data_IF_820197034249
#
_entry.id   IF_820197034249
#
_cell.length_a   1.000
_cell.length_b   1.000
_cell.length_c   1.000
_cell.angle_alpha   90.00
_cell.angle_beta   90.00
_cell.angle_gamma   90.00
#
_symmetry.space_group_name_H-M   'P 1'
#
loop_
_entity.id
_entity.type
_entity.pdbx_description
1 polymer ?
#
# COMPACT_ATOMS: atom_id res chain seq x y z
N UNK A 1 24.34 -21.00 -3.72
CA UNK A 1 23.43 -21.25 -4.56
C UNK A 1 24.26 -21.17 -6.40
N UNK A 2 23.59 -22.47 -6.71
CA UNK A 2 24.24 -22.94 -8.19
C UNK A 2 23.17 -22.20 -8.90
N UNK A 3 23.51 -21.45 -10.13
CA UNK A 3 22.96 -20.79 -11.17
C UNK A 3 23.10 -21.63 -12.49
N UNK A 4 22.47 -22.50 -13.30
CA UNK A 4 22.80 -22.77 -14.76
C UNK A 4 21.91 -22.13 -15.76
N UNK A 5 22.54 -21.61 -17.01
CA UNK A 5 21.99 -20.97 -17.63
C UNK A 5 22.06 -21.32 -19.25
N UNK A 6 21.06 -21.90 -19.63
CA UNK A 6 20.78 -22.60 -21.10
C UNK A 6 20.90 -21.84 -21.93
N UNK A 7 21.36 -21.75 -23.16
CA UNK A 7 20.86 -20.93 -24.25
C UNK A 7 22.07 -21.25 -25.74
N UNK A 8 21.79 -20.69 -27.05
CA UNK A 8 21.97 -20.77 -28.18
C UNK A 8 22.81 -19.58 -28.26
N UNK A 9 22.94 -18.83 -27.07
CA UNK A 9 23.81 -17.58 -27.18
C UNK A 9 24.38 -17.11 -25.96
N UNK A 10 25.62 -17.92 -25.56
CA UNK A 10 25.97 -18.23 -24.06
C UNK A 10 26.66 -16.48 -23.75
N UNK A 11 27.00 -16.00 -25.13
CA UNK A 11 27.91 -14.86 -24.57
C UNK A 11 26.83 -13.42 -24.01
N UNK A 12 25.65 -13.85 -24.14
CA UNK A 12 24.51 -12.84 -23.73
C UNK A 12 24.41 -12.56 -21.89
N UNK A 13 25.07 -13.79 -21.71
CA UNK A 13 25.72 -13.89 -20.44
C UNK A 13 26.75 -12.93 -19.72
N UNK A 14 27.33 -12.21 -20.54
CA UNK A 14 28.69 -11.58 -20.13
C UNK A 14 28.30 -10.52 -19.22
N UNK A 15 26.80 -10.05 -19.07
CA UNK A 15 26.97 -9.17 -17.60
C UNK A 15 26.77 -10.29 -16.19
N UNK A 16 26.67 -11.23 -16.11
CA UNK A 16 26.89 -12.13 -14.67
C UNK A 16 28.39 -11.73 -14.37
N UNK A 17 29.53 -11.61 -15.10
CA UNK A 17 30.60 -11.13 -14.67
C UNK A 17 30.72 -9.71 -13.55
N UNK A 18 30.05 -8.90 -14.33
CA UNK A 18 29.82 -7.44 -13.88
C UNK A 18 29.32 -7.16 -12.86
N UNK A 19 29.93 -6.04 -12.13
CA UNK A 19 29.45 -5.01 -10.81
C UNK A 19 29.72 -6.25 -9.33
N UNK A 20 27.90 -6.41 -8.56
CA UNK A 20 28.18 -6.69 -7.38
C UNK A 20 28.23 -8.55 -7.83
N UNK A 21 27.28 -9.10 -9.12
CA UNK A 21 26.57 -9.87 -9.54
C UNK A 21 28.52 -10.71 -9.54
N UNK A 22 29.38 -10.37 -10.55
CA UNK A 22 30.69 -10.78 -10.87
C UNK A 22 31.12 -10.70 -9.35
N UNK A 23 31.34 -9.98 -8.34
CA UNK A 23 31.92 -9.76 -7.60
C UNK A 23 31.23 -10.93 -6.37
N UNK A 24 30.42 -11.45 -6.55
CA UNK A 24 29.30 -12.70 -5.44
C UNK A 24 29.95 -13.85 -6.52
N UNK A 25 30.17 -13.90 -7.51
CA UNK A 25 30.92 -14.91 -8.11
C UNK A 25 32.10 -15.65 -8.27
N UNK A 26 32.88 -14.26 -8.43
CA UNK A 26 34.48 -14.52 -7.72
C UNK A 26 34.79 -14.91 -5.73
N UNK A 27 33.56 -14.21 -5.15
CA UNK A 27 33.90 -15.08 -3.86
C UNK A 27 32.95 -16.10 -3.49
N UNK A 28 32.79 -16.87 -4.66
CA UNK A 28 31.73 -18.16 -4.37
C UNK A 28 30.50 -18.43 -4.01
N UNK A 29 30.03 -16.85 -3.23
CA UNK A 29 28.72 -16.42 -2.88
C UNK A 29 27.37 -17.08 -3.95
N UNK A 30 27.87 -17.20 -5.16
CA UNK A 30 26.67 -18.15 -6.25
C UNK A 30 27.81 -18.38 -7.31
N UNK A 31 27.73 -19.32 -7.78
CA UNK A 31 28.28 -20.48 -9.07
C UNK A 31 27.44 -20.66 -10.14
N UNK A 32 27.80 -19.88 -11.03
CA UNK A 32 27.10 -19.15 -12.40
C UNK A 32 28.27 -20.50 -12.91
N UNK A 33 27.17 -20.98 -13.93
CA UNK A 33 27.57 -22.06 -14.96
C UNK A 33 26.65 -21.33 -16.44
N UNK A 34 27.27 -21.37 -17.63
CA UNK A 34 26.61 -20.84 -18.83
C UNK A 34 26.58 -22.03 -19.69
N UNK A 35 25.57 -22.49 -20.47
CA UNK A 35 26.28 -23.84 -21.18
C UNK A 35 25.29 -23.44 -22.57
N UNK A 36 25.91 -23.68 -23.31
CA UNK A 36 25.85 -23.33 -25.15
C UNK A 36 25.37 -24.52 -25.39
N UNK A 37 23.58 -24.65 -25.45
CA UNK A 37 22.90 -25.76 -26.06
C UNK A 37 23.30 -26.22 -26.75
N UNK A 38 23.68 -25.94 -28.10
CA UNK A 38 24.41 -26.58 -29.10
C UNK A 38 25.69 -28.21 -29.13
N UNK A 39 25.83 -27.50 -27.62
CA UNK A 39 27.31 -28.45 -27.32
C UNK A 39 26.36 -29.81 -27.18
N UNK A 40 25.04 -30.19 -26.91
CA UNK A 40 24.35 -31.44 -27.05
C UNK A 40 23.56 -31.68 -28.52
N UNK A 41 24.24 -31.40 -29.56
CA UNK A 41 23.63 -31.67 -30.52
C UNK A 41 24.94 -32.36 -31.46
N UNK A 42 24.05 -33.07 -32.45
CA UNK A 42 24.65 -34.75 -32.77
C UNK A 42 25.29 -34.44 -34.22
N UNK A 43 24.47 -33.07 -34.87
CA UNK A 43 24.25 -33.12 -36.54
C UNK A 43 25.52 -31.85 -36.84
N UNK A 44 26.32 -32.32 -37.89
CA UNK A 44 27.33 -31.34 -38.60
C UNK A 44 26.78 -29.57 -38.55
N UNK A 45 25.18 -29.06 -37.90
CA UNK A 45 24.71 -28.04 -38.06
C UNK A 45 24.43 -27.41 -36.88
N UNK A 46 24.89 -28.31 -35.71
CA UNK A 46 24.72 -28.27 -34.71
C UNK A 46 23.11 -27.18 -34.89
N UNK A 47 22.28 -28.14 -34.84
CA UNK A 47 20.63 -27.95 -34.95
C UNK A 47 19.80 -27.83 -33.73
N UNK A 48 19.06 -26.81 -33.18
CA UNK A 48 18.30 -27.15 -31.96
C UNK A 48 17.29 -26.84 -32.32
N UNK A 49 16.61 -27.18 -33.15
CA UNK A 49 15.14 -26.60 -33.37
C UNK A 49 14.71 -27.72 -34.61
N UNK A 50 13.12 -27.48 -34.78
CA UNK A 50 12.71 -28.57 -35.94
C UNK A 50 11.51 -27.43 -35.93
N UNK A 51 10.44 -28.12 -37.41
CA UNK A 51 9.61 -27.68 -37.74
C UNK A 51 8.15 -27.98 -36.34
N UNK A 52 7.08 -27.01 -35.83
CA UNK A 52 6.13 -27.47 -35.37
C UNK A 52 4.85 -28.45 -36.02
N UNK A 53 4.72 -29.55 -35.07
CA UNK A 53 3.66 -30.54 -35.59
C UNK A 53 2.53 -29.89 -35.12
N UNK A 54 1.58 -29.88 -36.55
CA UNK A 54 0.26 -29.27 -36.64
C UNK A 54 0.27 -27.61 -37.57
N UNK A 55 1.73 -27.70 -38.00
CA UNK A 55 1.73 -26.75 -39.26
C UNK A 55 2.01 -25.67 -38.46
N UNK A 56 2.21 -24.09 -39.20
CA UNK A 56 2.55 -22.73 -38.64
C UNK A 56 4.30 -22.13 -39.25
N UNK A 57 4.14 -20.99 -38.93
CA UNK A 57 5.30 -20.41 -39.03
C UNK A 57 6.02 -20.83 -38.09
N UNK A 58 7.79 -20.06 -38.60
CA UNK A 58 8.40 -20.71 -37.04
C UNK A 58 8.82 -22.05 -36.67
N UNK A 59 9.60 -21.91 -35.59
CA UNK A 59 10.68 -23.47 -35.43
C UNK A 59 10.32 -23.52 -33.78
N UNK A 60 10.51 -25.04 -33.34
CA UNK A 60 9.98 -25.13 -31.60
C UNK A 60 11.60 -26.03 -31.44
N UNK A 61 12.18 -25.21 -30.46
CA UNK A 61 13.42 -26.03 -29.54
C UNK A 61 13.48 -27.76 -29.34
N UNK A 62 13.87 -28.98 -29.96
CA UNK A 62 14.30 -29.99 -29.85
C UNK A 62 13.82 -30.43 -28.40
N UNK A 63 12.89 -31.10 -28.07
CA UNK A 63 13.57 -31.75 -27.05
C UNK A 63 14.33 -32.89 -26.50
N UNK A 64 15.42 -33.48 -27.53
CA UNK A 64 16.22 -34.23 -27.48
C UNK A 64 17.15 -33.54 -26.92
N UNK A 65 17.79 -32.53 -27.62
CA UNK A 65 18.89 -31.94 -27.09
C UNK A 65 18.14 -31.03 -25.24
N UNK A 66 17.24 -30.58 -25.42
CA UNK A 66 16.85 -29.98 -23.70
C UNK A 66 17.18 -31.07 -22.87
N UNK A 67 16.30 -32.58 -23.29
CA UNK A 67 16.83 -33.68 -22.52
C UNK A 67 17.84 -33.96 -21.72
N UNK A 68 18.92 -34.26 -23.10
CA UNK A 68 20.26 -34.50 -22.84
C UNK A 68 21.10 -33.52 -21.79
N UNK A 69 20.91 -31.66 -22.12
CA UNK A 69 21.64 -31.11 -21.67
C UNK A 69 21.21 -30.99 -19.89
N UNK A 70 19.94 -31.25 -20.06
CA UNK A 70 19.30 -30.78 -18.36
C UNK A 70 19.51 -32.11 -17.37
N UNK A 71 19.68 -33.02 -18.40
CA UNK A 71 19.93 -34.34 -17.74
C UNK A 71 21.14 -34.42 -16.98
N UNK A 72 22.35 -33.87 -18.41
CA UNK A 72 23.96 -34.43 -17.70
C UNK A 72 24.55 -33.62 -16.56
N UNK A 73 23.66 -32.09 -16.61
CA UNK A 73 24.47 -30.76 -15.36
C UNK A 73 23.28 -31.35 -14.31
N UNK A 74 22.48 -32.16 -14.46
CA UNK A 74 21.23 -32.33 -13.29
C UNK A 74 22.42 -33.58 -12.39
N UNK A 75 22.95 -34.36 -13.02
CA UNK A 75 23.84 -35.67 -13.06
C UNK A 75 25.33 -35.36 -12.31
N UNK A 76 25.46 -34.10 -13.15
CA UNK A 76 27.12 -33.45 -12.48
C UNK A 76 26.84 -32.81 -11.14
N UNK A 77 25.77 -32.18 -10.96
CA UNK A 77 25.49 -30.95 -9.80
C UNK A 77 25.16 -32.52 -8.66
N UNK A 78 24.94 -33.25 -8.63
CA UNK A 78 24.72 -34.42 -7.89
C UNK A 78 25.60 -35.69 -7.81
N UNK A 79 26.78 -35.72 -8.37
CA UNK A 79 27.97 -36.55 -8.12
C UNK A 79 29.08 -36.15 -7.55
N UNK A 80 28.81 -34.87 -6.94
CA UNK A 80 29.51 -34.41 -5.81
C UNK A 80 29.04 -34.40 -4.26
N UNK A 81 27.41 -34.43 -4.22
CA UNK A 81 27.13 -34.42 -2.56
C UNK A 81 26.36 -35.70 -2.06
N UNK A 82 26.12 -35.53 -0.91
CA UNK A 82 25.23 -36.70 -0.27
C UNK A 82 24.05 -37.45 -0.41
N UNK A 83 24.02 -38.23 -0.96
CA UNK A 83 22.79 -38.82 -1.74
C UNK A 83 21.42 -38.64 -0.27
N UNK A 84 21.79 -38.75 0.57
CA UNK A 84 20.89 -38.41 1.58
C UNK A 84 20.24 -36.90 1.83
N UNK A 85 20.79 -35.82 1.24
CA UNK A 85 20.26 -34.49 1.48
C UNK A 85 19.60 -34.37 0.25
N UNK A 86 18.53 -34.04 0.46
CA UNK A 86 17.24 -33.51 -0.79
C UNK A 86 17.28 -32.36 -1.36
N UNK A 87 17.72 -31.87 -2.34
CA UNK A 87 18.22 -30.81 -3.18
C UNK A 87 16.86 -30.55 -3.95
N UNK A 88 16.68 -28.96 -3.13
CA UNK A 88 15.78 -28.29 -3.77
C UNK A 88 16.13 -27.58 -4.97
N UNK A 89 15.81 -28.22 -6.73
CA UNK A 89 16.10 -27.38 -7.70
C UNK A 89 14.54 -26.93 -8.75
N UNK A 90 15.09 -25.99 -9.13
CA UNK A 90 14.18 -25.04 -9.91
C UNK A 90 14.52 -25.03 -11.35
N UNK A 91 13.50 -25.81 -12.54
CA UNK A 91 13.70 -25.38 -13.47
C UNK A 91 13.00 -24.00 -14.12
N UNK A 92 13.77 -23.09 -14.18
CA UNK A 92 12.95 -21.70 -15.02
C UNK A 92 13.12 -21.72 -16.57
N UNK A 93 12.02 -21.72 -17.28
CA UNK A 93 11.72 -21.25 -18.04
C UNK A 93 10.80 -20.31 -18.46
N UNK A 94 11.69 -18.70 -19.34
CA UNK A 94 11.36 -17.57 -19.68
C UNK A 94 10.14 -17.85 -20.78
N UNK A 95 8.76 -17.42 -20.59
CA UNK A 95 7.73 -17.76 -21.63
C UNK A 95 6.74 -16.48 -21.53
N UNK A 96 6.04 -15.68 -22.34
CA UNK A 96 5.28 -14.88 -22.14
C UNK A 96 3.87 -15.33 -21.43
N UNK A 97 3.70 -16.70 -21.59
CA UNK A 97 2.85 -17.35 -20.84
C UNK A 97 2.36 -18.12 -19.00
N UNK A 98 3.84 -17.76 -19.08
CA UNK A 98 4.10 -17.79 -17.81
C UNK A 98 3.12 -17.24 -16.43
N UNK A 99 4.00 -17.64 -15.40
CA UNK A 99 3.42 -16.48 -14.31
C UNK A 99 3.92 -15.51 -14.12
N UNK A 100 3.57 -13.84 -13.86
CA UNK A 100 4.23 -12.97 -13.45
C UNK A 100 5.64 -13.04 -12.52
N UNK A 101 6.90 -12.43 -13.00
CA UNK A 101 7.62 -12.62 -12.21
C UNK A 101 7.70 -11.50 -10.91
N UNK A 102 7.20 -11.64 -9.59
CA UNK A 102 7.30 -10.89 -8.63
C UNK A 102 8.44 -10.94 -7.40
N UNK A 103 8.28 -10.03 -6.60
CA UNK A 103 9.65 -10.15 -5.49
C UNK A 103 9.49 -11.31 -4.81
N UNK A 104 8.35 -11.40 -4.17
CA UNK A 104 7.95 -12.45 -3.91
C UNK A 104 8.37 -14.23 -4.26
N UNK A 105 8.29 -14.39 -5.82
CA UNK A 105 8.77 -15.52 -6.31
C UNK A 105 10.32 -14.89 -6.61
N UNK A 106 10.76 -14.09 -6.28
CA UNK A 106 12.47 -13.78 -6.34
C UNK A 106 12.91 -14.29 -4.63
N UNK A 107 12.28 -13.72 -3.60
CA UNK A 107 12.38 -14.54 -2.52
C UNK A 107 12.16 -15.84 -2.30
N UNK A 108 11.62 -16.07 -2.85
CA UNK A 108 11.38 -17.55 -2.58
C UNK A 108 11.87 -18.51 -3.36
N UNK A 109 12.93 -17.96 -4.18
CA UNK A 109 13.93 -18.94 -5.15
C UNK A 109 15.13 -18.55 -4.34
N UNK A 110 15.68 -17.85 -3.51
CA UNK A 110 16.69 -17.43 -2.20
C UNK A 110 17.20 -18.67 -1.85
N UNK A 111 16.30 -19.48 -1.39
CA UNK A 111 16.13 -20.82 -0.46
C UNK A 111 16.61 -21.90 -1.58
N UNK A 112 16.91 -21.57 -2.77
CA UNK A 112 17.11 -22.65 -3.84
C UNK A 112 18.44 -23.50 -3.93
N UNK A 113 18.95 -24.88 -4.34
CA UNK A 113 20.55 -25.11 -3.97
C UNK A 113 20.51 -25.14 -5.41
N UNK A 114 19.71 -25.13 -6.35
CA UNK A 114 20.24 -24.85 -7.57
C UNK A 114 18.92 -24.15 -8.42
N UNK A 115 19.75 -23.26 -9.57
CA UNK A 115 18.49 -22.50 -10.44
C UNK A 115 18.65 -22.76 -11.84
N UNK A 116 18.33 -23.38 -12.69
CA UNK A 116 18.39 -23.94 -13.87
C UNK A 116 17.61 -22.70 -14.90
N UNK A 117 17.91 -21.93 -15.99
CA UNK A 117 17.23 -21.21 -16.65
C UNK A 117 17.10 -21.70 -17.74
N UNK A 118 16.21 -22.31 -18.57
CA UNK A 118 16.35 -22.58 -19.81
C UNK A 118 15.83 -21.46 -20.94
N UNK A 119 16.54 -20.83 -21.60
CA UNK A 119 16.32 -19.92 -22.52
C UNK A 119 15.68 -19.95 -24.06
N UNK A 120 14.68 -20.11 -24.02
CA UNK A 120 13.78 -20.67 -25.48
C UNK A 120 13.95 -19.47 -26.14
N UNK A 121 13.90 -20.12 -27.92
CA UNK A 121 13.94 -18.35 -28.81
C UNK A 121 12.95 -19.83 -29.65
N UNK A 122 12.63 -18.97 -30.97
CA UNK A 122 11.43 -19.12 -31.84
C UNK A 122 10.24 -19.06 -31.53
N UNK A 123 9.35 -20.03 -31.81
CA UNK A 123 8.34 -20.49 -30.61
C UNK A 123 8.35 -20.56 -29.47
N UNK A 124 9.82 -21.38 -29.10
CA UNK A 124 9.83 -21.60 -27.71
C UNK A 124 10.57 -23.26 -27.44
N UNK A 125 10.17 -23.50 -26.67
CA UNK A 125 10.42 -25.31 -26.02
C UNK A 125 9.64 -25.83 -26.14
N UNK A 126 9.85 -27.13 -27.22
CA UNK A 126 8.84 -28.38 -26.70
C UNK A 126 8.19 -28.42 -25.45
N UNK A 127 6.68 -28.50 -25.35
CA UNK A 127 6.61 -28.30 -23.81
C UNK A 127 6.13 -29.80 -23.24
N UNK A 128 6.71 -30.86 -23.96
CA UNK A 128 6.86 -31.70 -23.25
C UNK A 128 8.40 -31.79 -22.44
N UNK A 129 9.59 -30.89 -22.61
CA UNK A 129 10.36 -30.60 -21.76
C UNK A 129 9.54 -30.11 -20.07
N UNK A 130 9.13 -29.24 -20.36
CA UNK A 130 8.23 -29.05 -18.93
C UNK A 130 7.82 -29.97 -18.21
N UNK A 131 6.53 -30.95 -18.91
CA UNK A 131 5.99 -31.49 -18.21
C UNK A 131 6.64 -33.18 -17.86
N UNK A 132 8.04 -33.19 -18.29
CA UNK A 132 9.12 -34.43 -18.48
C UNK A 132 9.56 -33.80 -17.06
N UNK A 133 10.21 -32.92 -16.47
CA UNK A 133 11.26 -32.28 -15.46
C UNK A 133 9.44 -32.47 -14.06
N UNK A 134 9.03 -32.20 -14.68
CA UNK A 134 7.53 -31.79 -12.83
C UNK A 134 7.27 -33.20 -13.16
N UNK A 135 7.33 -34.16 -14.16
CA UNK A 135 6.95 -35.74 -13.82
C UNK A 135 8.00 -36.41 -12.77
N UNK A 136 9.34 -36.01 -12.69
CA UNK A 136 10.25 -36.67 -12.36
C UNK A 136 10.96 -35.69 -11.01
N UNK A 137 9.07 -34.66 -10.37
CA UNK A 137 9.33 -34.34 -9.48
C UNK A 137 10.60 -33.02 -9.21
N UNK A 138 10.72 -32.12 -10.22
CA UNK A 138 11.88 -31.38 -10.57
C UNK A 138 10.87 -29.94 -10.56
N UNK A 139 11.09 -29.06 -9.62
CA UNK A 139 10.03 -27.46 -9.77
C UNK A 139 10.09 -26.88 -10.66
N UNK A 140 9.14 -27.25 -11.77
CA UNK A 140 9.03 -25.99 -12.73
C UNK A 140 8.76 -25.26 -12.72
N UNK A 141 8.57 -23.99 -13.41
CA UNK A 141 8.76 -22.36 -12.69
C UNK A 141 8.93 -22.05 -14.32
N UNK A 142 7.44 -21.63 -14.93
CA UNK A 142 7.19 -20.86 -16.40
C UNK A 142 7.36 -19.77 -15.99
N UNK A 143 7.80 -18.65 -16.08
CA UNK A 143 7.36 -16.87 -15.61
C UNK A 143 7.67 -16.19 -16.81
N UNK A 144 6.81 -15.02 -16.68
CA UNK A 144 6.70 -13.85 -17.46
C UNK A 144 7.68 -12.55 -16.59
N UNK A 145 8.48 -11.59 -17.21
CA UNK A 145 8.48 -10.76 -16.43
C UNK A 145 7.66 -9.58 -17.13
N UNK A 146 6.44 -9.81 -18.01
CA UNK A 146 5.62 -8.79 -17.90
C UNK A 146 5.35 -9.15 -19.49
N UNK A 147 3.59 -8.41 -19.65
CA UNK A 147 2.90 -8.56 -20.72
C UNK A 147 3.37 -8.19 -22.02
N UNK A 148 4.80 -8.88 -22.67
CA UNK A 148 4.96 -8.31 -23.94
C UNK A 148 6.10 -9.44 -24.69
N UNK A 149 6.49 -9.65 -25.82
CA UNK A 149 7.14 -10.55 -26.49
C UNK A 149 8.55 -9.71 -26.61
N UNK A 150 9.59 -10.87 -26.50
CA UNK A 150 11.22 -10.84 -26.75
C UNK A 150 11.50 -11.68 -27.98
N UNK A 151 12.61 -11.94 -28.00
CA UNK A 151 12.96 -12.92 -28.96
C UNK A 151 13.77 -13.96 -28.90
N UNK A 152 14.01 -13.40 -27.23
CA UNK A 152 14.40 -15.19 -26.66
C UNK A 152 14.36 -14.66 -24.99
N UNK A 153 14.57 -15.69 -24.44
CA UNK A 153 14.84 -15.78 -22.91
C UNK A 153 15.58 -14.99 -22.12
N UNK A 154 16.58 -14.56 -22.74
CA UNK A 154 18.07 -14.57 -22.55
C UNK A 154 18.24 -13.20 -21.35
N UNK A 155 17.35 -12.28 -21.91
CA UNK A 155 17.12 -11.33 -20.91
C UNK A 155 16.03 -11.44 -19.58
N UNK A 156 15.44 -12.18 -19.91
CA UNK A 156 14.13 -12.38 -18.85
C UNK A 156 15.53 -13.63 -18.01
N UNK A 157 15.91 -14.30 -17.94
CA UNK A 157 16.95 -14.80 -17.50
C UNK A 157 17.65 -13.81 -16.44
N UNK A 158 18.32 -13.25 -17.48
CA UNK A 158 19.29 -11.77 -15.91
C UNK A 158 18.22 -11.51 -15.45
N UNK A 159 17.58 -10.67 -16.16
CA UNK A 159 16.38 -10.42 -14.74
C UNK A 159 15.94 -11.30 -13.63
N UNK A 160 15.67 -12.44 -13.77
CA UNK A 160 15.62 -13.53 -12.59
C UNK A 160 17.19 -13.59 -11.71
N UNK A 161 17.97 -13.93 -11.99
CA UNK A 161 18.94 -13.77 -11.76
C UNK A 161 19.57 -12.68 -11.00
N UNK A 162 19.62 -11.42 -11.07
CA UNK A 162 19.39 -10.08 -10.58
C UNK A 162 18.73 -9.73 -9.08
N UNK A 163 17.24 -10.22 -9.93
CA UNK A 163 16.42 -10.15 -8.53
C UNK A 163 16.40 -11.41 -7.94
N UNK A 164 16.68 -12.27 -7.57
CA UNK A 164 17.32 -13.36 -6.50
C UNK A 164 18.48 -13.32 -6.18
N UNK A 165 19.58 -13.35 -6.69
CA UNK A 165 21.05 -12.95 -6.40
C UNK A 165 21.34 -12.24 -5.39
N UNK A 166 20.41 -10.53 -5.60
CA UNK A 166 20.62 -9.53 -5.19
C UNK A 166 19.79 -9.62 -3.08
N UNK A 167 19.02 -10.79 -3.03
CA UNK A 167 18.43 -11.31 -1.81
C UNK A 167 19.22 -12.30 -0.83
N UNK A 168 20.42 -12.44 -1.45
CA UNK A 168 21.04 -13.38 -1.15
C UNK A 168 21.74 -12.82 0.13
N UNK A 169 21.93 -13.63 1.48
CA UNK A 169 23.06 -13.08 2.62
C UNK A 169 24.35 -13.13 2.21
N UNK A 170 24.90 -11.52 2.34
CA UNK A 170 26.18 -11.26 1.95
C UNK A 170 26.56 -10.50 0.73
N UNK A 171 25.41 -10.48 -0.46
CA UNK A 171 25.28 -10.03 -1.53
C UNK A 171 25.15 -8.46 -1.27
N UNK A 172 24.05 -7.91 -0.33
CA UNK A 172 24.57 -6.61 -0.16
C UNK A 172 25.24 -6.25 1.02
N UNK A 173 25.87 -4.89 0.79
CA UNK A 173 26.52 -4.55 1.97
C UNK A 173 25.99 -4.01 2.70
N UNK A 174 24.44 -3.41 2.85
CA UNK A 174 23.72 -3.09 3.92
C UNK A 174 22.19 -4.07 4.06
N UNK A 175 22.39 -5.16 4.85
CA UNK A 175 20.49 -6.04 4.90
C UNK A 175 19.82 -5.17 4.77
N UNK A 176 19.74 -4.07 5.75
CA UNK A 176 18.53 -3.17 5.85
C UNK A 176 17.67 -2.46 4.36
N UNK A 177 19.13 -2.05 3.81
CA UNK A 177 18.54 -1.10 2.03
C UNK A 177 17.18 -2.32 1.69
N UNK A 178 17.56 -3.52 2.11
CA UNK A 178 16.60 -4.69 1.46
C UNK A 178 15.26 -4.20 1.84
N UNK A 179 14.73 -4.08 2.97
CA UNK A 179 13.22 -3.85 3.88
C UNK A 179 12.49 -2.74 3.68
N UNK A 180 13.31 -1.46 3.04
CA UNK A 180 12.57 -0.53 2.67
C UNK A 180 12.16 -0.54 0.97
N UNK A 181 12.53 -1.22 0.30
CA UNK A 181 12.37 -1.33 -1.17
C UNK A 181 11.20 -1.35 -2.14
N UNK A 182 11.22 -0.84 -2.92
CA UNK A 182 9.76 -1.53 -3.65
C UNK A 182 9.35 -2.69 -3.70
N UNK A 183 8.10 -3.06 -3.24
CA UNK A 183 7.31 -4.46 -3.59
C UNK A 183 7.27 -5.13 -2.39
N UNK A 184 8.17 -5.13 -1.03
CA UNK A 184 9.03 -5.62 0.04
C UNK A 184 7.84 -6.00 0.76
N UNK A 185 6.81 -4.44 1.21
CA UNK A 185 6.15 -4.50 2.49
C UNK A 185 4.50 -4.47 1.13
N UNK A 186 4.65 -4.50 -0.01
CA UNK A 186 3.55 -3.79 -1.06
C UNK A 186 3.03 -3.12 -1.44
N UNK A 187 4.34 -1.75 -0.88
CA UNK A 187 4.01 -0.52 -1.37
C UNK A 187 5.40 -0.12 -2.16
N UNK A 188 5.38 0.97 -2.97
CA UNK A 188 6.36 1.40 -3.88
C UNK A 188 7.52 2.51 -2.64
N UNK A 189 8.56 1.97 -3.32
CA UNK A 189 9.50 3.63 -2.21
C UNK A 189 9.15 4.86 -2.56
N UNK A 190 9.55 5.38 -1.39
CA UNK A 190 9.36 6.99 -1.17
C UNK A 190 10.26 7.52 -2.31
N UNK A 191 10.18 9.03 -2.77
CA UNK A 191 11.47 9.67 -3.31
C UNK A 191 12.86 9.96 -2.30
N UNK A 192 13.69 9.47 -2.77
CA UNK A 192 14.72 9.77 -2.88
C UNK A 192 15.75 11.04 -2.74
N UNK A 193 16.15 11.84 -1.66
CA UNK A 193 17.19 13.01 -2.35
C UNK A 193 18.42 12.67 -1.70
N UNK A 194 19.62 13.37 -2.66
CA UNK A 194 21.27 13.67 -2.29
C UNK A 194 21.31 14.74 -2.30
N UNK A 195 22.92 15.30 -1.89
CA UNK A 195 23.66 16.64 -1.89
C UNK A 195 23.88 16.89 -3.51
N UNK A 196 23.28 18.06 -3.70
CA UNK A 196 23.53 19.61 -3.09
C UNK A 196 22.00 19.57 -2.21
N UNK A 197 21.98 20.48 -1.12
CA UNK A 197 20.35 20.42 -0.74
C UNK A 197 19.66 21.14 -1.72
N UNK A 198 20.32 22.09 -2.33
CA UNK A 198 19.08 23.09 -3.36
C UNK A 198 19.94 22.53 -4.87
N UNK A 199 18.98 22.57 -6.10
CA UNK A 199 19.64 21.98 -7.59
C UNK A 199 18.16 22.94 -8.44
N UNK A 200 18.92 23.78 -8.88
CA UNK A 200 18.07 24.48 -9.76
C UNK A 200 16.28 24.96 -9.13
N UNK A 201 16.44 26.09 -7.70
CA UNK A 201 15.41 26.26 -6.70
C UNK A 201 14.56 24.86 -6.48
N UNK A 202 15.02 23.61 -6.55
CA UNK A 202 14.31 22.54 -5.77
C UNK A 202 15.14 22.34 -4.63
N UNK A 203 14.29 22.52 -3.66
CA UNK A 203 15.46 22.26 -1.99
C UNK A 203 14.76 20.71 -2.04
N UNK A 204 15.76 19.89 -0.91
CA UNK A 204 15.29 19.21 -0.31
C UNK A 204 14.39 19.46 0.48
N UNK A 205 13.53 18.76 1.08
CA UNK A 205 12.36 18.49 1.81
C UNK A 205 12.97 18.83 3.58
N UNK A 206 12.03 19.88 4.17
CA UNK A 206 13.20 20.21 4.81
C UNK A 206 12.89 19.30 6.11
N UNK A 207 11.98 18.44 6.32
CA UNK A 207 11.85 17.15 7.41
C UNK A 207 13.17 16.19 7.36
N UNK A 208 13.61 15.91 6.23
CA UNK A 208 15.01 15.04 5.94
C UNK A 208 15.67 15.97 6.35
N UNK A 209 15.82 17.22 6.61
CA UNK A 209 16.97 18.28 7.19
C UNK A 209 17.05 18.32 8.45
N UNK A 210 15.90 17.40 9.59
CA UNK A 210 15.69 17.98 10.37
C UNK A 210 16.14 17.24 11.58
N UNK A 211 17.17 16.08 11.33
CA UNK A 211 17.63 15.11 12.59
C UNK A 211 16.65 14.71 12.91
N UNK A 212 15.19 14.63 12.99
CA UNK A 212 14.32 13.76 13.66
C UNK A 212 14.05 12.83 12.97
N UNK A 213 14.41 11.25 13.46
CA UNK A 213 14.68 10.19 12.88
C UNK A 213 12.85 9.61 12.62
N UNK A 214 12.06 9.97 13.73
CA UNK A 214 10.64 9.53 13.56
C UNK A 214 9.63 10.30 12.82
N UNK A 215 10.16 11.94 12.50
CA UNK A 215 8.85 12.43 11.58
C UNK A 215 9.88 12.18 10.06
N UNK A 216 10.91 11.65 9.96
CA UNK A 216 12.07 11.29 8.83
C UNK A 216 10.85 10.51 8.11
N UNK A 217 10.96 8.92 9.40
CA UNK A 217 10.38 7.98 8.93
C UNK A 217 8.57 8.01 8.18
N UNK A 218 8.13 8.51 9.23
CA UNK A 218 7.14 8.67 8.77
C UNK A 218 6.42 9.44 7.67
N UNK A 219 7.53 10.46 7.30
CA UNK A 219 7.36 11.06 6.21
C UNK A 219 7.44 10.33 4.76
N UNK A 220 8.57 9.35 5.08
CA UNK A 220 8.62 8.33 3.92
C UNK A 220 7.55 7.25 4.22
N UNK A 221 6.93 6.60 5.42
CA UNK A 221 6.16 5.95 5.08
C UNK A 221 5.06 6.82 4.33
N UNK A 222 4.54 7.95 4.94
CA UNK A 222 3.53 8.54 3.50
C UNK A 222 3.89 8.99 2.22
N UNK A 223 4.94 9.32 1.94
CA UNK A 223 5.34 9.13 0.74
C UNK A 223 4.98 8.08 -0.28
N UNK A 224 5.84 7.02 0.81
CA UNK A 224 5.71 5.92 -0.22
C UNK A 224 4.11 5.32 0.06
N UNK A 225 3.35 5.66 0.50
CA UNK A 225 1.65 5.26 0.45
C UNK A 225 1.27 6.36 -0.37
N UNK A 226 1.25 7.37 -0.52
CA UNK A 226 1.10 8.32 -1.76
C UNK A 226 1.35 8.24 -2.77
N UNK A 227 2.61 7.75 -3.09
CA UNK A 227 3.48 6.91 -4.59
C UNK A 227 2.71 6.01 -4.67
N UNK A 228 2.25 4.99 -4.05
CA UNK A 228 1.53 3.59 -4.31
C UNK A 228 0.41 4.11 -4.74
N UNK A 229 -0.75 4.84 -4.10
CA UNK A 229 -1.84 5.32 -4.16
C UNK A 229 -1.73 5.53 -5.77
N UNK A 230 -1.17 6.80 -5.93
CA UNK A 230 -0.89 7.49 -6.94
C UNK A 230 -0.61 6.66 -8.72
N UNK A 231 0.52 5.87 -8.23
CA UNK A 231 0.76 4.38 -9.19
C UNK A 231 0.54 3.34 -9.58
N UNK A 232 0.17 2.54 -8.27
CA UNK A 232 -0.31 1.09 -8.18
C UNK A 232 -1.23 1.12 -7.43
N UNK A 233 -2.43 1.52 -7.20
CA UNK A 233 -3.40 1.72 -6.49
C UNK A 233 -4.14 -0.05 -6.39
N UNK A 234 -4.07 -1.22 -7.05
CA UNK A 234 -3.90 -2.30 -7.04
C UNK A 234 -3.01 -2.99 -6.44
N UNK A 235 -1.89 -2.67 -5.83
CA UNK A 235 -1.01 -3.16 -4.45
C UNK A 235 -1.79 -2.60 -3.04
N UNK A 236 -2.16 -1.24 -3.01
CA UNK A 236 -3.49 -0.69 -1.95
C UNK A 236 -4.15 -1.63 -1.91
N UNK A 237 -5.14 -2.37 -2.72
CA UNK A 237 -6.16 -3.32 -2.55
C UNK A 237 -5.40 -4.14 -2.28
N UNK A 238 -4.23 -4.70 -2.34
CA UNK A 238 -3.65 -6.12 -1.79
C UNK A 238 -2.96 -6.00 -0.07
N UNK A 239 -2.82 -4.94 0.63
CA UNK A 239 -3.14 -4.71 1.58
C UNK A 239 -3.42 -5.40 2.72
N UNK A 240 -2.93 -5.72 3.55
CA UNK A 240 -3.87 -6.57 4.95
C UNK A 240 -4.12 -5.57 5.77
N UNK A 241 -5.23 -5.43 6.39
CA UNK A 241 -5.81 -4.42 7.62
C UNK A 241 -4.83 -4.66 9.23
N UNK A 242 -4.35 -5.72 8.99
CA UNK A 242 -3.31 -6.28 9.97
C UNK A 242 -1.69 -5.23 10.10
N UNK A 243 -0.84 -5.00 9.03
CA UNK A 243 -0.04 -4.44 8.16
C UNK A 243 -0.26 -2.70 8.33
N UNK A 244 -1.18 -2.49 8.83
CA UNK A 244 -1.19 -1.05 8.62
C UNK A 244 -1.44 -0.78 10.19
N UNK A 245 -0.36 0.72 10.96
CA UNK A 245 -0.85 1.44 11.83
C UNK A 245 -1.96 2.20 11.59
N UNK A 246 -2.52 2.83 12.89
CA UNK A 246 -3.28 4.11 12.83
C UNK A 246 -3.09 5.60 11.67
N UNK A 247 -2.00 5.66 11.33
CA UNK A 247 -1.75 6.69 10.78
C UNK A 247 -1.21 6.35 9.46
N UNK A 248 -1.05 5.39 9.00
CA UNK A 248 -1.10 4.64 7.66
C UNK A 248 -2.83 4.45 7.29
N UNK A 249 -3.65 4.35 8.10
CA UNK A 249 -5.01 3.60 7.67
C UNK A 249 -5.53 4.95 7.35
N UNK A 250 -5.23 6.02 8.18
CA UNK A 250 -5.80 7.64 8.34
C UNK A 250 -5.38 8.18 7.55
N UNK A 251 -4.00 7.81 6.69
CA UNK A 251 -3.40 8.52 5.56
C UNK A 251 -4.30 8.14 4.35
N UNK A 252 -4.50 6.34 4.32
CA UNK A 252 -5.00 5.71 3.24
C UNK A 252 -6.39 6.76 3.01
N UNK A 253 -7.09 6.98 4.27
CA UNK A 253 -8.68 7.03 4.18
C UNK A 253 -8.49 8.55 3.35
N UNK A 254 -7.27 9.56 3.61
CA UNK A 254 -7.44 10.75 3.37
C UNK A 254 -7.40 10.66 1.53
N UNK A 255 -6.41 9.86 1.44
CA UNK A 255 -6.43 9.54 0.21
C UNK A 255 -7.27 8.63 -1.24
N UNK A 256 -8.44 8.15 0.07
CA UNK A 256 -9.43 7.49 -0.84
C UNK A 256 -9.67 6.18 -0.65
N UNK A 257 -9.08 5.65 0.46
CA UNK A 257 -8.98 4.10 0.26
C UNK A 257 -9.01 3.94 1.48
N UNK A 258 -9.52 2.61 1.88
CA UNK A 258 -10.25 2.33 3.16
C UNK A 258 -9.55 0.86 3.20
N UNK A 259 -8.56 0.44 3.79
CA UNK A 259 -8.30 -1.24 3.99
C UNK A 259 -9.18 -1.47 5.56
N UNK A 260 -9.91 -2.61 5.51
CA UNK A 260 -10.65 -2.85 6.50
C UNK A 260 -10.65 -4.25 6.93
N UNK A 261 -10.72 -5.28 7.74
CA UNK A 261 -10.85 -7.22 7.90
C UNK A 261 -11.50 -7.22 6.75
N UNK A 262 -12.79 -6.31 6.43
CA UNK A 262 -13.48 -7.34 5.30
C UNK A 262 -13.16 -7.21 3.75
N UNK A 263 -12.00 -5.89 3.61
CA UNK A 263 -11.58 -6.07 2.36
C UNK A 263 -10.74 -4.40 2.16
N UNK A 264 -10.39 -4.07 0.95
CA UNK A 264 -10.53 -2.83 0.32
C UNK A 264 -11.98 -2.29 0.21
N UNK A 265 -11.67 -0.92 0.09
CA UNK A 265 -12.87 0.26 -0.33
C UNK A 265 -12.45 1.30 -0.65
N UNK A 266 -13.21 2.03 -2.05
CA UNK A 266 -13.27 3.38 -2.15
C UNK A 266 -14.03 4.30 -1.47
N UNK A 267 -13.17 5.37 -0.80
CA UNK A 267 -14.23 6.25 0.27
C UNK A 267 -13.48 7.90 -0.95
N UNK A 268 -14.81 8.64 -0.86
CA UNK A 268 -14.72 10.36 -1.14
C UNK A 268 -15.71 10.84 -0.28
N UNK A 269 -14.45 11.32 0.65
CA UNK A 269 -14.71 12.51 1.28
C UNK A 269 -15.48 14.01 0.91
N UNK A 270 -16.05 14.49 0.62
CA UNK A 270 -16.85 15.46 0.01
C UNK A 270 -17.69 16.59 0.83
N UNK A 271 -17.76 17.82 0.29
CA UNK A 271 -18.88 18.53 0.83
C UNK A 271 -20.70 17.85 0.48
N UNK A 272 -21.50 17.67 1.43
CA UNK A 272 -22.73 17.49 1.27
C UNK A 272 -23.70 18.52 0.42
N UNK A 273 -24.27 17.69 -0.47
CA UNK A 273 -25.39 18.50 -1.62
C UNK A 273 -26.50 17.80 -1.15
N UNK A 274 -27.58 18.81 -1.42
CA UNK A 274 -29.07 18.64 -1.12
C UNK A 274 -29.73 17.40 -0.98
N UNK A 275 -28.99 16.28 -2.02
CA UNK A 275 -29.67 15.07 -2.37
C UNK A 275 -29.32 14.26 -1.15
N UNK A 276 -28.11 14.72 -0.29
CA UNK A 276 -27.95 14.27 0.73
C UNK A 276 -28.52 14.09 2.22
N UNK A 277 -29.54 14.62 2.62
CA UNK A 277 -30.09 15.17 3.78
C UNK A 277 -30.88 14.15 4.18
N UNK A 278 -31.16 13.38 3.49
CA UNK A 278 -31.86 11.82 4.04
C UNK A 278 -30.69 11.03 4.32
N UNK A 279 -30.09 10.89 3.15
CA UNK A 279 -28.99 9.65 3.97
C UNK A 279 -28.52 10.22 5.23
N UNK A 280 -28.16 11.47 5.28
CA UNK A 280 -27.21 12.16 6.29
C UNK A 280 -28.06 12.11 7.54
N UNK A 281 -29.75 11.81 7.60
CA UNK A 281 -30.02 12.12 8.95
C UNK A 281 -30.48 10.36 9.01
N UNK A 282 -30.32 10.02 8.43
CA UNK A 282 -30.34 8.20 8.47
C UNK A 282 -28.81 7.83 9.14
N UNK A 283 -27.83 8.45 8.64
CA UNK A 283 -26.61 8.36 9.22
C UNK A 283 -26.25 9.13 10.67
N UNK A 284 -26.82 10.08 10.88
CA UNK A 284 -27.02 11.03 11.90
C UNK A 284 -27.76 9.82 13.05
N UNK A 285 -28.82 9.40 12.99
CA UNK A 285 -29.67 9.09 13.74
C UNK A 285 -29.22 7.50 13.98
N UNK A 286 -28.31 7.06 13.22
CA UNK A 286 -27.38 5.11 14.07
C UNK A 286 -26.47 5.73 14.15
N UNK A 287 -25.94 6.94 14.51
CA UNK A 287 -24.09 7.55 15.03
C UNK A 287 -24.77 8.24 15.96
N UNK A 288 -25.12 8.75 16.31
CA UNK A 288 -25.83 9.94 17.41
C UNK A 288 -26.00 9.09 18.66
N UNK A 289 -26.14 8.46 18.90
CA UNK A 289 -26.73 7.20 20.47
C UNK A 289 -25.49 6.92 20.71
N UNK A 290 -24.36 6.43 20.22
CA UNK A 290 -23.09 6.07 20.28
C UNK A 290 -21.78 7.50 21.00
N UNK A 291 -22.53 8.33 20.62
CA UNK A 291 -21.90 9.41 21.58
C UNK A 291 -22.90 10.12 22.50
N UNK A 292 -23.53 9.17 22.59
CA UNK A 292 -24.55 9.54 24.50
C UNK A 292 -23.54 8.91 25.32
N UNK A 293 -23.64 10.01 26.30
CA UNK A 293 -23.65 9.09 27.53
C UNK A 293 -24.80 8.49 27.94
N UNK A 294 -24.05 6.86 28.62
CA UNK A 294 -25.23 5.94 29.31
C UNK A 294 -26.18 6.43 30.37
N UNK A 295 -26.14 7.50 30.79
CA UNK A 295 -27.12 8.53 31.30
C UNK A 295 -27.91 9.10 30.86
N UNK A 296 -28.27 8.80 29.50
CA UNK A 296 -29.23 9.39 28.74
C UNK A 296 -30.09 8.29 28.48
N UNK A 297 -31.79 8.40 28.51
CA UNK A 297 -32.43 7.84 28.34
C UNK A 297 -32.78 7.84 26.95
N UNK A 298 -32.92 6.36 26.21
CA UNK A 298 -33.67 6.28 24.81
C UNK A 298 -34.54 7.44 24.33
N UNK A 299 -35.46 7.18 25.06
CA UNK A 299 -36.65 8.28 24.68
C UNK A 299 -36.03 10.23 24.65
N UNK A 300 -35.03 10.22 25.18
CA UNK A 300 -34.33 11.83 24.97
C UNK A 300 -33.15 11.97 24.10
N UNK A 301 -32.48 10.70 23.92
CA UNK A 301 -32.10 10.82 22.26
C UNK A 301 -32.81 10.69 21.29
N UNK A 302 -33.94 9.78 21.17
CA UNK A 302 -35.03 9.87 20.07
C UNK A 302 -35.51 11.17 19.60
N UNK A 303 -35.84 12.25 20.97
CA UNK A 303 -36.39 13.33 20.96
C UNK A 303 -35.23 14.42 20.15
N UNK A 304 -34.15 14.14 20.82
CA UNK A 304 -33.21 14.74 19.95
C UNK A 304 -32.91 14.72 18.87
N UNK A 305 -32.99 13.29 18.07
CA UNK A 305 -32.50 13.23 16.62
C UNK A 305 -33.89 13.45 16.16
N UNK A 306 -35.34 13.58 16.62
CA UNK A 306 -36.02 14.13 15.38
C UNK A 306 -36.12 15.45 15.63
N UNK A 307 -35.90 16.21 16.72
CA UNK A 307 -35.33 17.54 16.51
C UNK A 307 -34.48 18.05 15.65
N UNK A 308 -33.33 17.79 15.92
CA UNK A 308 -32.06 18.28 15.20
C UNK A 308 -31.39 17.34 14.19
N UNK A 309 -32.12 16.46 14.65
CA UNK A 309 -31.36 15.66 13.36
C UNK A 309 -31.78 14.60 12.32
N UNK A 310 -32.93 15.51 11.76
CA UNK A 310 -34.54 14.92 10.84
C UNK A 310 -34.32 15.37 9.72
N UNK A 311 -34.32 14.96 8.56
CA UNK A 311 -33.75 15.20 7.37
C UNK A 311 -34.41 16.42 6.79
N UNK A 312 -35.41 17.17 7.37
CA UNK A 312 -35.29 19.01 7.11
C UNK A 312 -33.97 19.70 7.93
N UNK A 313 -33.90 18.94 8.75
CA UNK A 313 -32.72 20.44 10.06
C UNK A 313 -31.16 19.44 9.15
N UNK A 314 -31.22 18.23 8.81
CA UNK A 314 -30.56 17.99 7.44
C UNK A 314 -30.08 18.78 5.96
N UNK A 315 -31.27 18.61 5.29
CA UNK A 315 -31.44 19.85 4.71
C UNK A 315 -31.22 20.96 4.86
N UNK A 316 -31.52 21.69 6.20
CA UNK A 316 -31.34 23.17 6.22
C UNK A 316 -30.02 23.12 6.46
N UNK A 317 -29.30 22.28 7.21
CA UNK A 317 -27.86 22.22 7.43
C UNK A 317 -27.14 22.87 5.78
N UNK A 318 -27.42 22.40 5.34
CA UNK A 318 -26.70 21.70 3.93
C UNK A 318 -27.24 23.13 3.46
N UNK A 319 -28.43 23.57 3.22
CA UNK A 319 -28.68 24.81 2.35
C UNK A 319 -27.96 26.29 2.86
N UNK A 320 -27.40 25.83 3.58
CA UNK A 320 -26.54 27.59 4.31
C UNK A 320 -25.25 26.89 4.39
N UNK A 321 -24.15 26.93 3.87
CA UNK A 321 -22.88 26.45 3.62
C UNK A 321 -22.09 27.18 4.05
N UNK A 322 -22.33 29.21 3.87
CA UNK A 322 -21.80 30.09 4.67
C UNK A 322 -21.35 29.53 6.60
N UNK A 323 -22.75 29.17 7.05
CA UNK A 323 -23.01 28.71 8.32
C UNK A 323 -22.63 27.06 9.10
N UNK A 324 -22.97 26.57 7.85
CA UNK A 324 -23.03 24.73 8.42
C UNK A 324 -21.99 24.14 7.29
N UNK A 325 -21.11 23.94 8.01
CA UNK A 325 -19.93 23.41 6.97
C UNK A 325 -20.24 22.04 7.31
N UNK A 326 -20.57 21.28 5.91
CA UNK A 326 -21.33 19.69 6.01
C UNK A 326 -20.36 18.61 5.39
N UNK A 327 -19.32 17.96 5.60
CA UNK A 327 -18.64 17.11 4.73
C UNK A 327 -19.27 15.58 5.00
N UNK A 328 -19.33 15.09 4.06
CA UNK A 328 -19.65 13.49 4.34
C UNK A 328 -18.35 12.72 3.71
N UNK A 329 -18.34 11.25 3.81
CA UNK A 329 -17.75 10.22 3.65
C UNK A 329 -18.58 9.13 2.99
N UNK A 330 -17.92 8.91 1.45
CA UNK A 330 -19.21 8.82 0.62
C UNK A 330 -18.18 6.99 0.63
N UNK A 331 -18.96 5.69 0.70
CA UNK A 331 -18.05 4.33 0.32
C UNK A 331 -19.20 3.66 -0.03
N UNK A 332 -19.16 2.96 -1.10
CA UNK A 332 -19.82 1.83 -2.24
C UNK A 332 -21.29 2.87 -2.60
N UNK A 333 -21.79 3.88 -2.19
CA UNK A 333 -22.65 4.93 -3.01
C UNK A 333 -23.36 5.18 -1.68
N UNK A 334 -22.81 4.69 -0.59
CA UNK A 334 -23.67 5.26 1.08
C UNK A 334 -22.91 6.06 1.82
N UNK A 335 -23.53 6.62 3.12
CA UNK A 335 -22.78 7.41 3.86
C UNK A 335 -22.29 6.83 4.67
N UNK A 336 -20.55 6.34 5.20
CA UNK A 336 -20.39 6.27 6.29
C UNK A 336 -19.95 7.07 7.39
N UNK A 337 -20.19 8.43 7.36
CA UNK A 337 -19.56 9.01 8.17
C UNK A 337 -19.75 10.69 7.73
N UNK A 338 -19.72 11.19 8.78
CA UNK A 338 -20.05 12.86 8.41
C UNK A 338 -19.21 13.78 9.55
N UNK A 339 -19.01 15.07 8.86
CA UNK A 339 -18.95 16.41 10.36
C UNK A 339 -19.58 17.00 9.87
N UNK A 340 -19.81 17.98 10.67
CA UNK A 340 -20.63 19.19 10.91
C UNK A 340 -19.92 20.23 11.96
N UNK A 341 -19.37 21.60 10.80
CA UNK A 341 -18.95 22.42 11.42
C UNK A 341 -19.72 23.98 11.18
N UNK A 342 -20.33 24.66 12.83
CA UNK A 342 -20.57 25.99 12.68
C UNK A 342 -19.82 27.08 13.07
N UNK A 343 -19.90 28.31 11.65
CA UNK A 343 -19.27 29.14 11.36
C UNK A 343 -19.73 30.65 11.76
N UNK A 344 -19.47 31.47 12.53
CA UNK A 344 -20.28 32.83 12.81
C UNK A 344 -20.89 33.13 14.03
N UNK A 345 -21.11 34.40 13.77
CA UNK A 345 -22.01 34.80 15.06
C UNK A 345 -22.71 33.68 16.15
N UNK A 346 -22.74 33.21 17.06
CA UNK A 346 -23.27 32.63 17.55
C UNK A 346 -22.72 31.02 17.68
N UNK A 347 -21.55 30.57 16.85
CA UNK A 347 -21.12 29.18 16.36
C UNK A 347 -20.43 28.48 17.80
N UNK A 348 -20.34 29.72 18.96
CA UNK A 348 -19.76 29.25 20.10
C UNK A 348 -21.20 29.34 20.95
N UNK A 349 -21.01 28.67 21.70
CA UNK A 349 -22.45 28.94 23.11
C UNK A 349 -21.45 30.03 23.92
N UNK A 350 -22.14 30.74 24.23
CA UNK A 350 -22.43 31.75 25.24
C UNK A 350 -21.38 31.32 26.75
N UNK A 351 -21.82 30.42 27.45
CA UNK A 351 -21.10 29.60 27.81
C UNK A 351 -19.96 28.71 27.94
N UNK A 352 -19.11 28.48 26.87
CA UNK A 352 -18.05 28.39 26.51
C UNK A 352 -17.12 29.52 26.30
N UNK A 353 -17.25 31.04 25.82
CA UNK A 353 -16.13 31.61 25.44
C UNK A 353 -15.96 32.00 26.54
N UNK A 354 -14.38 32.08 26.58
CA UNK A 354 -13.01 32.35 27.33
C UNK A 354 -12.50 32.93 26.60
N UNK A 355 -12.53 34.36 27.04
CA UNK A 355 -11.65 35.55 26.63
C UNK A 355 -10.08 35.23 26.50
N UNK A 356 -9.74 35.66 25.11
CA UNK A 356 -7.84 34.98 25.02
C UNK A 356 -8.36 33.34 24.65
N UNK A 357 -9.13 32.43 25.13
CA UNK A 357 -8.73 30.96 24.64
C UNK A 357 -9.78 30.83 23.89
N UNK A 358 -10.83 31.11 24.02
CA UNK A 358 -12.13 30.76 22.82
C UNK A 358 -12.95 32.19 22.89
N UNK A 359 -12.61 32.43 21.54
CA UNK A 359 -13.91 33.51 21.09
C UNK A 359 -15.25 33.07 20.44
N UNK A 360 -15.98 34.13 20.68
CA UNK A 360 -17.58 33.97 20.16
C UNK A 360 -17.48 33.78 18.60
N UNK A 361 -16.03 34.33 18.21
CA UNK A 361 -15.84 34.39 16.73
C UNK A 361 -15.04 32.87 16.19
N UNK A 362 -14.80 31.74 16.96
CA UNK A 362 -14.28 30.73 16.37
C UNK A 362 -15.31 30.03 16.40
N UNK A 363 -14.69 29.09 15.10
CA UNK A 363 -15.64 27.98 14.75
C UNK A 363 -16.22 26.58 15.78
N UNK A 364 -17.18 25.65 15.45
CA UNK A 364 -17.41 24.90 16.26
C UNK A 364 -17.66 23.66 15.44
N UNK A 365 -16.88 22.34 15.63
CA UNK A 365 -16.83 21.61 15.68
C UNK A 365 -18.16 20.37 16.19
N UNK A 366 -19.11 20.70 15.76
CA UNK A 366 -20.24 19.80 16.25
C UNK A 366 -20.27 18.43 16.08
N UNK A 367 -19.91 17.85 14.99
CA UNK A 367 -20.25 16.42 14.82
C UNK A 367 -18.78 15.99 14.18
N UNK A 368 -18.55 14.71 14.61
CA UNK A 368 -17.37 13.69 13.73
C UNK A 368 -17.85 12.86 13.90
N UNK A 369 -18.21 12.03 13.12
CA UNK A 369 -18.91 10.57 13.36
C UNK A 369 -18.99 9.76 12.63
N UNK A 370 -18.77 8.77 12.71
CA UNK A 370 -18.27 7.40 12.16
C UNK A 370 -19.56 6.12 11.83
N UNK A 371 -20.15 5.74 11.21
CA UNK A 371 -20.81 4.19 11.21
C UNK A 371 -19.61 3.33 11.77
N UNK A 372 -20.72 2.70 12.60
CA UNK A 372 -19.81 1.52 13.42
C UNK A 372 -19.18 0.88 12.52
N UNK A 373 -19.20 0.56 11.68
CA UNK A 373 -18.64 -0.60 10.21
C UNK A 373 -17.77 -0.58 9.45
N UNK A 374 -17.19 1.52 10.11
CA UNK A 374 -15.81 1.84 9.50
C UNK A 374 -15.27 2.21 10.77
N UNK A 375 -15.22 1.61 11.97
CA UNK A 375 -14.73 2.39 12.79
C UNK A 375 -13.34 1.72 13.08
N UNK A 376 -12.04 2.01 13.25
CA UNK A 376 -10.64 1.50 13.36
C UNK A 376 -9.76 1.57 11.85
N UNK A 377 -10.79 1.88 10.42
CA UNK A 377 -10.09 2.30 9.08
C UNK A 377 -9.31 3.30 8.84
N UNK A 378 -9.28 4.71 9.73
CA UNK A 378 -8.81 5.57 9.62
C UNK A 378 -9.82 6.92 9.36
N UNK A 379 -11.23 6.31 8.61
CA UNK A 379 -12.24 7.55 8.45
C UNK A 379 -12.12 8.38 8.81
N UNK A 380 -12.39 8.54 10.26
CA UNK A 380 -12.34 9.59 11.79
C UNK A 380 -11.79 10.51 11.52
N UNK A 381 -10.37 10.35 11.52
CA UNK A 381 -8.91 11.22 11.46
C UNK A 381 -9.41 11.72 9.85
N UNK A 382 -9.36 10.96 9.10
CA UNK A 382 -9.50 11.78 7.61
C UNK A 382 -10.44 12.39 7.30
N UNK A 383 -11.55 12.19 7.96
CA UNK A 383 -12.94 13.36 8.48
C UNK A 383 -12.57 14.91 9.23
N UNK A 384 -12.28 14.66 10.31
CA UNK A 384 -11.65 15.42 10.94
C UNK A 384 -10.75 16.51 10.37
N UNK A 385 -9.51 15.87 9.60
CA UNK A 385 -8.50 16.32 9.25
C UNK A 385 -9.18 16.72 7.74
N UNK A 386 -10.03 16.73 7.21
CA UNK A 386 -10.90 17.49 5.80
C UNK A 386 -11.62 18.57 6.51
N UNK A 387 -12.26 18.40 7.86
CA UNK A 387 -13.21 19.45 8.16
C UNK A 387 -12.25 20.32 8.66
N UNK A 388 -10.96 20.24 9.68
CA UNK A 388 -10.13 21.26 9.55
C UNK A 388 -9.60 21.82 8.58
N UNK A 389 -8.91 21.83 7.22
CA UNK A 389 -8.52 22.23 6.01
C UNK A 389 -9.80 22.65 5.42
N UNK A 390 -11.28 22.24 5.49
CA UNK A 390 -12.39 23.28 5.15
C UNK A 390 -12.21 24.33 5.38
N UNK A 391 -12.69 24.14 7.08
CA UNK A 391 -12.38 26.08 7.53
C UNK A 391 -11.47 26.73 8.11
N UNK A 392 -10.29 26.22 7.64
CA UNK A 392 -9.25 26.89 7.33
C UNK A 392 -9.10 27.61 6.20
N UNK A 393 -9.63 27.11 5.27
CA UNK A 393 -10.10 27.22 3.64
C UNK A 393 -10.41 28.31 3.62
N UNK A 394 -11.80 27.98 4.07
CA UNK A 394 -12.78 29.40 4.22
C UNK A 394 -12.19 31.00 5.09
N UNK A 395 -11.26 30.73 5.47
CA UNK A 395 -10.65 31.91 6.43
C UNK A 395 -11.56 32.28 7.62
N UNK A 396 -12.84 31.78 8.20
CA UNK A 396 -13.95 32.47 8.71
C UNK A 396 -13.98 32.47 10.19
N UNK A 397 -13.00 31.62 10.67
CA UNK A 397 -12.14 31.64 12.14
C UNK A 397 -11.05 31.11 12.15
N UNK A 398 -10.06 31.30 13.43
CA UNK A 398 -8.52 31.11 13.54
C UNK A 398 -8.40 29.46 14.55
N UNK A 399 -9.61 29.45 14.89
CA UNK A 399 -9.43 28.38 15.97
C UNK A 399 -10.52 27.47 15.00
N UNK A 400 -10.92 26.32 15.59
CA UNK A 400 -11.74 25.28 15.80
C UNK A 400 -11.76 24.80 16.78
N UNK A 401 -13.20 24.88 16.87
CA UNK A 401 -13.39 24.23 18.80
C UNK A 401 -14.62 23.26 18.97
N UNK A 402 -14.56 22.39 19.94
CA UNK A 402 -15.16 21.36 20.17
C UNK A 402 -15.48 21.12 21.66
N UNK A 403 -16.24 20.33 21.75
CA UNK A 403 -16.60 20.08 23.29
C UNK A 403 -16.59 18.47 23.45
N UNK A 404 -16.65 17.69 23.96
CA UNK A 404 -16.73 16.51 24.56
C UNK A 404 -17.09 15.83 26.08
N UNK A 405 -17.50 15.08 26.27
CA UNK A 405 -17.91 14.63 27.37
C UNK A 405 -16.66 14.15 28.63
N UNK A 406 -16.50 15.06 29.86
CA UNK A 406 -15.14 14.74 30.48
C UNK A 406 -15.03 12.66 30.75
N UNK A 407 -15.82 12.12 30.60
CA UNK A 407 -16.19 10.71 30.97
C UNK A 407 -15.43 9.89 29.07
N UNK A 408 -15.51 10.48 27.76
CA UNK A 408 -15.45 10.26 26.70
C UNK A 408 -13.53 10.17 26.52
N UNK A 409 -12.91 9.42 27.79
CA UNK A 409 -11.38 9.33 27.14
C UNK A 409 -10.79 8.85 25.95
N UNK A 410 -11.83 8.70 25.19
CA UNK A 410 -11.32 7.69 23.88
C UNK A 410 -11.36 9.00 22.88
N UNK A 411 -12.50 9.90 22.60
CA UNK A 411 -12.54 11.10 22.08
C UNK A 411 -11.47 12.11 22.28
N UNK A 412 -11.69 12.31 23.63
CA UNK A 412 -10.14 13.29 24.17
C UNK A 412 -8.72 12.90 23.18
N UNK A 413 -8.60 11.76 23.65
CA UNK A 413 -7.18 11.51 23.17
C UNK A 413 -6.87 11.38 21.14
N UNK A 414 -7.87 10.92 20.60
CA UNK A 414 -8.38 10.99 19.49
C UNK A 414 -7.95 12.41 18.69
N UNK A 415 -8.97 13.66 19.47
CA UNK A 415 -9.30 15.43 19.19
C UNK A 415 -7.37 15.59 19.70
N UNK A 416 -6.89 15.01 20.78
CA UNK A 416 -5.22 15.61 20.87
C UNK A 416 -4.01 14.81 19.93
N UNK A 417 -4.72 13.76 19.90
CA UNK A 417 -3.75 12.98 18.36
C UNK A 417 -3.87 13.86 17.33
N UNK A 418 -5.16 14.68 17.09
CA UNK A 418 -4.98 15.82 15.78
C UNK A 418 -5.31 17.11 16.29
N UNK A 419 -4.04 17.62 16.94
CA UNK A 419 -3.30 19.10 17.40
C UNK A 419 -4.35 19.58 17.77
N UNK A 420 -5.45 19.42 18.76
CA UNK A 420 -6.75 19.84 19.60
C UNK A 420 -6.16 19.90 20.95
N UNK A 421 -6.17 21.25 21.70
CA UNK A 421 -5.93 21.33 23.34
C UNK A 421 -6.58 21.77 24.14
N UNK A 422 -6.55 20.82 25.03
CA UNK A 422 -8.08 21.22 26.63
C UNK A 422 -7.56 22.89 26.85
N UNK A 423 -8.51 23.72 27.21
CA UNK A 423 -8.50 25.27 27.23
C UNK A 423 -9.52 25.49 27.91
N UNK A 424 -10.60 24.43 28.23
CA UNK A 424 -11.81 24.87 28.98
C UNK A 424 -12.51 23.36 29.68
N UNK A 425 -13.79 23.85 30.47
CA UNK A 425 -14.84 23.04 31.25
C UNK A 425 -16.31 24.10 30.87
N UNK A 426 -17.05 22.69 30.35
CA UNK A 426 -18.38 23.90 30.40
C UNK A 426 -19.39 22.71 30.93
N UNK A 427 -20.65 23.06 31.76
CA UNK A 427 -21.48 22.15 32.35
C UNK A 427 -22.68 22.65 31.74
N UNK A 428 -23.36 21.56 31.69
CA UNK A 428 -24.94 21.83 31.19
C UNK A 428 -25.92 20.64 31.69
N UNK A 429 -27.05 21.36 32.06
CA UNK A 429 -28.37 19.93 32.18
C UNK A 429 -28.70 19.51 30.95
N UNK A 430 -28.70 18.20 31.07
CA UNK A 430 -29.95 16.97 30.30
C UNK A 430 -30.48 16.31 31.09
N UNK A 431 -31.72 16.18 30.64
CA UNK A 431 -33.16 15.52 31.28
C UNK A 431 -32.68 15.66 32.81
N UNK A 432 -32.26 16.82 33.95
CA UNK A 432 -32.55 16.53 34.99
C UNK A 432 -30.86 16.32 35.35
N UNK A 433 -29.95 15.71 34.50
CA UNK A 433 -28.51 15.36 34.73
C UNK A 433 -27.28 16.20 34.46
N UNK A 434 -27.10 16.51 35.47
CA UNK A 434 -25.62 17.55 35.19
C UNK A 434 -24.22 16.63 34.69
N UNK A 435 -23.88 17.29 33.43
CA UNK A 435 -23.23 16.85 32.45
C UNK A 435 -21.52 17.62 32.37
N UNK A 436 -20.39 17.35 32.16
CA UNK A 436 -19.44 17.96 31.70
C UNK A 436 -18.40 17.58 31.06
N UNK A 437 -18.77 18.67 30.53
CA UNK A 437 -17.66 18.66 29.12
C UNK A 437 -16.42 19.22 28.97
N UNK A 438 -15.28 18.46 28.22
CA UNK A 438 -13.87 19.47 27.84
C UNK A 438 -14.28 19.80 26.69
N UNK A 439 -13.76 21.39 27.14
CA UNK A 439 -13.29 22.22 25.88
C UNK A 439 -12.15 22.28 25.02
N UNK A 440 -11.78 21.68 23.83
CA UNK A 440 -10.82 21.53 23.23
C UNK A 440 -10.24 22.49 21.53
N UNK A 441 -9.44 22.48 21.83
CA UNK A 441 -9.13 23.86 20.49
C UNK A 441 -8.15 23.51 19.81
N UNK A 442 -8.08 23.57 18.31
CA UNK A 442 -7.04 23.87 17.43
C UNK A 442 -7.10 25.27 16.91
N UNK A 443 -5.91 25.53 16.56
CA UNK A 443 -5.40 26.81 16.23
C UNK A 443 -5.34 26.61 14.54
N UNK A 444 -6.03 27.12 13.51
CA UNK A 444 -5.97 27.29 12.46
C UNK A 444 -4.82 28.28 12.07
N UNK A 445 -3.75 27.31 10.96
CA UNK A 445 -2.91 28.30 10.19
C UNK A 445 -3.69 29.71 9.87
N UNK A 446 -3.83 30.78 10.02
CA UNK A 446 -4.17 31.79 9.07
C UNK A 446 -3.07 32.01 8.11
N UNK A 447 -3.05 31.67 6.47
CA UNK A 447 -1.56 31.82 6.11
C UNK A 447 -1.32 33.02 5.69
#
# INVERSE_FOLDING_TARGET
>A
MRIDLFSIFPEYFAPVNLSLLGKAHETGLVDVHVHDLRDWTHDAHRTVDDTPYGGGAGMVMMPTVWGEALDEVIAECSAGQDQDVAQRRVLAIPTPSGIPLTQATARNLTNVDQLMIACGRYEGIDQRVADHYRALGVEVLEYSIGDYVLNGGEVAALVLVEAVTRLLDGFMGNPQSLEEESHENGLLEYPTYTKPRSWRDIEVPDVLLSGDHGRIERWRRDLSLKRTVERRPDLIAQLQYGDLDSADKEFLAACGHLVTPSGHHTVSIRVAQAHDADALAALATRTFPDACPDVLSDEAIAAFIGDQLSPEACARFIAQPERYRVLVAEIGGELGGYTLSIIGEDAIEKGMVRPGRIEASDAYLSKCYTDATWRGSGLAGALLEAAVADVEASNAAPRLVLATHTGNLRAQKFYKKHGFKKKARRTFNVGGVMNVDVVLVRNLTVR
#
